data_IF_273116766207
#
_entry.id   IF_273116766207
#
_cell.length_a   1.000
_cell.length_b   1.000
_cell.length_c   1.000
_cell.angle_alpha   90.00
_cell.angle_beta   90.00
_cell.angle_gamma   90.00
#
_symmetry.space_group_name_H-M   'P 1'
#
loop_
_entity.id
_entity.type
_entity.pdbx_description
1 polymer ?
#
# COMPACT_ATOMS: atom_id res chain seq x y z
N UNK A 1 -9.73 15.67 -14.80
CA UNK A 1 -7.87 15.96 -14.29
C UNK A 1 -8.04 15.03 -13.07
N UNK A 2 -9.21 15.49 -11.84
CA UNK A 2 -9.48 14.91 -10.96
C UNK A 2 -10.32 13.74 -11.22
N UNK A 3 -11.17 13.06 -12.24
CA UNK A 3 -11.94 12.20 -13.27
C UNK A 3 -11.65 10.41 -12.78
N UNK A 4 -12.88 9.79 -12.46
CA UNK A 4 -12.78 8.45 -12.31
C UNK A 4 -11.65 7.71 -14.00
N UNK A 5 -11.77 8.37 -15.22
CA UNK A 5 -10.81 7.89 -15.97
C UNK A 5 -9.58 8.21 -15.84
N UNK A 6 -9.05 8.69 -14.73
CA UNK A 6 -7.62 9.08 -14.85
C UNK A 6 -7.09 8.03 -14.83
N UNK A 7 -5.78 8.05 -15.64
CA UNK A 7 -4.79 6.64 -15.74
C UNK A 7 -4.06 6.64 -14.75
N UNK A 8 -3.68 5.26 -14.74
CA UNK A 8 -2.57 4.72 -13.46
C UNK A 8 -1.65 5.80 -13.32
N UNK A 9 -0.96 5.49 -14.27
CA UNK A 9 0.33 6.47 -14.35
C UNK A 9 0.18 8.02 -14.10
N UNK A 10 -1.53 8.71 -14.20
CA UNK A 10 -1.26 10.08 -13.70
C UNK A 10 -1.49 10.16 -12.57
N UNK A 11 -2.26 9.36 -11.89
CA UNK A 11 -2.48 9.30 -10.34
C UNK A 11 -1.11 8.62 -9.70
N UNK A 12 -0.25 8.16 -10.26
CA UNK A 12 1.25 7.98 -9.54
C UNK A 12 1.59 9.21 -9.62
N UNK A 13 1.66 9.58 -11.10
CA UNK A 13 2.93 11.20 -11.65
C UNK A 13 2.77 12.41 -10.45
N UNK A 14 1.46 12.34 -10.07
CA UNK A 14 1.07 13.58 -9.23
C UNK A 14 1.53 13.03 -7.81
N UNK A 15 1.08 11.87 -8.01
CA UNK A 15 1.40 11.45 -6.00
C UNK A 15 2.72 11.56 -5.65
N UNK A 16 3.34 11.63 -6.92
CA UNK A 16 4.84 11.61 -6.76
C UNK A 16 5.40 12.92 -6.85
N UNK A 17 4.53 14.27 -7.36
CA UNK A 17 4.57 15.68 -7.14
C UNK A 17 4.44 15.53 -5.74
N UNK A 18 3.44 15.45 -5.40
CA UNK A 18 3.18 15.52 -4.11
C UNK A 18 4.26 15.41 -3.03
N UNK A 19 4.82 14.14 -2.96
CA UNK A 19 5.84 13.51 -2.37
C UNK A 19 7.21 14.18 -2.57
N UNK A 20 7.54 15.04 -3.85
CA UNK A 20 8.77 15.41 -3.95
C UNK A 20 8.74 17.08 -3.11
N UNK A 21 7.57 17.64 -3.51
CA UNK A 21 6.98 19.06 -2.86
C UNK A 21 7.66 18.89 -1.42
N UNK A 22 6.70 17.67 -0.75
CA UNK A 22 6.48 17.69 0.66
C UNK A 22 8.21 17.39 0.93
N UNK A 23 9.01 16.72 0.09
CA UNK A 23 10.62 16.14 0.80
C UNK A 23 11.12 18.11 0.67
N UNK A 24 10.87 18.68 -0.26
CA UNK A 24 12.15 19.51 -0.62
C UNK A 24 11.61 20.69 -0.02
N UNK A 25 10.48 20.91 0.62
CA UNK A 25 9.78 22.11 1.54
C UNK A 25 10.17 21.69 3.09
N UNK A 26 10.31 20.25 3.37
CA UNK A 26 10.34 19.22 4.98
C UNK A 26 11.79 19.38 5.09
N UNK A 27 12.73 19.09 4.13
CA UNK A 27 13.94 18.84 4.21
C UNK A 27 14.92 20.14 4.95
N UNK A 28 14.80 21.12 4.32
CA UNK A 28 15.77 21.85 5.22
C UNK A 28 14.85 22.67 6.17
N UNK A 29 13.87 21.68 7.21
CA UNK A 29 13.35 22.72 8.46
C UNK A 29 13.71 21.35 9.64
N UNK A 30 13.43 20.19 8.81
CA UNK A 30 13.12 18.92 9.69
C UNK A 30 14.37 18.12 9.24
N UNK A 31 14.93 18.01 8.65
CA UNK A 31 16.47 17.44 7.88
C UNK A 31 15.89 15.97 7.49
N UNK A 32 16.46 15.77 6.48
CA UNK A 32 16.31 15.05 5.31
C UNK A 32 15.36 13.83 5.66
N UNK A 33 15.93 12.60 6.51
CA UNK A 33 15.20 11.62 7.16
C UNK A 33 13.47 11.89 7.20
N UNK A 34 13.19 12.94 8.15
CA UNK A 34 11.32 12.87 8.43
C UNK A 34 11.38 13.58 7.47
N UNK A 35 12.10 14.48 6.23
CA UNK A 35 11.12 15.40 5.26
C UNK A 35 10.98 13.94 4.15
N UNK A 36 11.88 12.54 4.05
CA UNK A 36 11.92 11.37 3.23
C UNK A 36 10.42 11.02 3.68
N UNK A 37 9.73 10.56 4.81
CA UNK A 37 8.67 9.80 5.43
C UNK A 37 7.62 10.69 5.34
N UNK A 38 8.02 12.11 5.60
CA UNK A 38 6.78 12.92 5.32
C UNK A 38 6.80 12.95 3.65
N UNK A 39 7.29 13.00 2.98
CA UNK A 39 7.30 12.83 1.35
C UNK A 39 6.12 11.27 0.94
N UNK A 40 6.57 10.46 1.23
CA UNK A 40 6.64 9.32 1.51
C UNK A 40 4.85 9.23 1.64
N UNK A 41 4.57 9.51 2.91
CA UNK A 41 3.23 9.32 3.40
C UNK A 41 2.45 9.88 2.76
N UNK A 42 2.75 11.52 2.35
CA UNK A 42 1.37 11.92 1.79
C UNK A 42 1.46 11.85 0.20
N UNK A 43 2.69 11.33 -0.84
CA UNK A 43 2.64 10.67 -1.31
C UNK A 43 2.05 9.79 -1.79
N UNK A 44 2.44 8.43 -0.88
CA UNK A 44 1.60 7.18 -1.59
C UNK A 44 0.51 7.16 -0.39
N UNK A 45 0.06 7.79 0.23
CA UNK A 45 -1.67 8.20 1.00
C UNK A 45 -2.16 8.73 -0.67
N UNK A 46 -1.46 10.15 -1.53
CA UNK A 46 -2.51 10.67 -2.09
C UNK A 46 -2.88 9.31 -3.02
N UNK A 47 -1.74 8.41 -3.61
CA UNK A 47 -2.03 7.64 -4.31
C UNK A 47 -3.14 6.30 -3.86
N UNK A 48 -2.97 6.20 -2.71
CA UNK A 48 -3.94 5.39 -2.21
C UNK A 48 -5.14 6.05 -2.11
N UNK A 49 -5.88 6.70 -1.51
CA UNK A 49 -7.36 7.56 -1.29
C UNK A 49 -7.20 8.06 -2.92
N UNK A 50 -6.85 8.41 -3.80
CA UNK A 50 -6.91 9.00 -4.94
C UNK A 50 -7.83 7.20 -5.62
N UNK A 51 -6.44 6.76 -5.36
CA UNK A 51 -7.02 4.89 -6.05
C UNK A 51 -8.54 3.96 -5.75
N UNK A 52 -8.69 4.38 -4.30
CA UNK A 52 -9.88 3.93 -3.53
C UNK A 52 -10.65 4.42 -4.18
N UNK A 53 -10.94 5.74 -4.15
CA UNK A 53 -12.45 6.35 -4.09
C UNK A 53 -12.40 6.21 -5.85
N UNK A 54 -11.55 6.37 -6.47
CA UNK A 54 -11.56 5.66 -8.26
C UNK A 54 -12.40 4.80 -8.40
N UNK A 55 -11.62 3.97 -7.45
CA UNK A 55 -12.25 1.73 -7.95
C UNK A 55 -13.58 1.89 -7.00
N UNK A 56 -13.50 1.99 -5.95
CA UNK A 56 -14.91 1.65 -4.88
C UNK A 56 -15.82 2.18 -5.47
N UNK A 57 -16.08 3.31 -6.61
CA UNK A 57 -17.33 3.68 -6.96
C UNK A 57 -17.89 2.79 -8.22
N UNK A 58 -17.09 1.50 -8.67
CA UNK A 58 -17.10 0.68 -9.76
C UNK A 58 -18.14 -0.45 -9.66
N UNK A 59 -19.08 -0.81 -9.88
CA UNK A 59 -19.79 -2.40 -10.00
C UNK A 59 -19.02 -3.54 -10.66
N UNK A 60 -19.40 -4.40 -10.47
CA UNK A 60 -18.87 -5.99 -11.48
C UNK A 60 -18.80 -5.52 -13.14
N UNK A 61 -19.38 -4.63 -13.42
CA UNK A 61 -19.04 -4.35 -14.71
C UNK A 61 -18.09 -3.53 -14.78
N UNK A 62 -18.25 -2.51 -14.40
CA UNK A 62 -17.53 -1.38 -14.27
C UNK A 62 -15.72 -1.63 -14.08
N UNK A 63 -15.35 -2.84 -13.24
CA UNK A 63 -14.71 -2.96 -12.72
C UNK A 63 -14.32 -4.12 -13.63
N UNK A 64 -14.80 -4.79 -14.37
CA UNK A 64 -14.04 -5.45 -15.52
C UNK A 64 -13.93 -4.70 -16.69
N UNK A 65 -14.62 -3.83 -16.82
CA UNK A 65 -13.82 -2.63 -18.04
C UNK A 65 -12.89 -2.01 -17.72
N UNK A 66 -12.40 -1.60 -16.56
CA UNK A 66 -11.30 -1.12 -15.65
C UNK A 66 -10.27 -1.37 -15.86
N UNK A 67 -10.38 -3.28 -15.26
CA UNK A 67 -9.30 -3.96 -15.11
C UNK A 67 -8.93 -4.67 -16.06
N UNK A 68 -9.69 -4.80 -17.25
CA UNK A 68 -9.20 -5.31 -18.39
C UNK A 68 -8.47 -3.93 -19.83
N UNK A 69 -8.54 -2.92 -18.84
CA UNK A 69 -8.46 -1.92 -19.80
C UNK A 69 -6.57 -1.91 -20.01
N UNK A 70 -6.04 -1.55 -21.13
CA UNK A 70 -4.74 -1.46 -21.26
C UNK A 70 -3.71 -0.59 -21.16
N UNK A 71 -3.13 -0.73 -19.90
CA UNK A 71 -2.61 -0.05 -19.66
C UNK A 71 -0.92 -0.33 -19.42
N UNK A 72 -0.26 -0.12 -20.11
CA UNK A 72 1.23 -0.47 -20.25
C UNK A 72 2.13 -0.08 -19.19
N UNK A 73 1.75 1.46 -18.50
CA UNK A 73 2.31 1.66 -16.69
C UNK A 73 2.11 0.69 -15.66
N UNK A 74 1.14 -0.36 -16.02
CA UNK A 74 0.86 -1.32 -15.03
C UNK A 74 2.04 -2.03 -13.86
N UNK A 75 2.85 -2.26 -14.62
CA UNK A 75 3.93 -3.21 -14.27
C UNK A 75 4.80 -2.33 -13.53
N UNK A 76 5.54 -1.41 -14.63
CA UNK A 76 6.42 -0.35 -14.17
C UNK A 76 5.66 0.33 -12.88
N UNK A 77 4.52 0.74 -12.62
CA UNK A 77 4.05 1.37 -11.26
C UNK A 77 3.64 0.48 -9.96
N UNK A 78 3.55 -0.91 -10.74
CA UNK A 78 3.37 -1.63 -8.86
C UNK A 78 4.82 -1.63 -8.81
N UNK A 79 6.07 -1.80 -9.18
CA UNK A 79 7.83 -2.24 -9.12
C UNK A 79 7.94 -0.74 -8.50
N UNK A 80 7.41 0.54 -9.03
CA UNK A 80 7.94 1.57 -8.20
C UNK A 80 7.18 1.67 -6.97
N UNK A 81 5.99 1.27 -6.77
CA UNK A 81 5.39 1.76 -5.54
C UNK A 81 5.50 0.40 -4.68
N UNK A 82 5.39 -0.96 -5.32
CA UNK A 82 6.26 -1.94 -4.01
C UNK A 82 7.45 -1.74 -3.83
N UNK A 83 8.32 -1.15 -4.78
CA UNK A 83 10.02 -0.97 -4.41
C UNK A 83 9.94 0.45 -3.25
N UNK A 84 9.23 1.00 -3.61
CA UNK A 84 8.63 2.28 -3.01
C UNK A 84 8.43 1.96 -1.38
N UNK A 85 7.34 1.18 -0.95
CA UNK A 85 6.87 0.84 0.09
C UNK A 85 8.04 0.00 0.97
N UNK A 86 9.03 -1.15 0.59
CA UNK A 86 9.94 -1.82 0.84
C UNK A 86 10.81 -0.80 1.23
N UNK A 87 11.58 0.02 0.30
CA UNK A 87 12.87 0.64 0.56
C UNK A 87 12.24 2.23 1.94
N UNK A 88 10.72 2.28 2.11
CA UNK A 88 10.53 2.82 2.97
C UNK A 88 10.47 2.39 4.24
N UNK A 89 10.43 0.97 4.76
CA UNK A 89 10.77 0.30 5.92
C UNK A 89 12.46 0.99 6.62
N UNK A 90 13.69 0.80 5.22
CA UNK A 90 14.75 1.83 5.54
C UNK A 90 14.47 2.89 6.39
N UNK A 91 13.75 3.29 5.54
CA UNK A 91 13.71 4.89 6.06
C UNK A 91 12.88 5.09 6.98
N UNK A 92 12.40 4.13 7.70
CA UNK A 92 11.74 4.34 9.04
C UNK A 92 12.88 3.92 10.14
N UNK A 93 13.28 3.01 9.45
CA UNK A 93 15.28 2.61 10.56
C UNK A 93 15.91 3.36 10.40
N UNK A 94 15.98 4.46 9.68
CA UNK A 94 16.91 5.57 9.74
C UNK A 94 16.66 6.60 10.30
N UNK A 95 15.00 7.03 10.77
CA UNK A 95 14.66 8.11 11.08
C UNK A 95 14.89 7.45 12.54
N UNK A 96 14.22 6.12 13.06
CA UNK A 96 14.56 5.68 14.46
C UNK A 96 15.58 5.91 14.86
N UNK A 97 16.86 5.25 14.01
CA UNK A 97 18.35 5.03 14.65
C UNK A 97 18.78 6.68 14.70
N UNK A 98 18.57 7.32 14.13
CA UNK A 98 19.09 8.80 14.34
C UNK A 98 18.28 9.80 15.85
N UNK A 99 17.54 9.06 16.43
CA UNK A 99 17.18 9.35 17.32
C UNK A 99 17.46 8.74 18.75
N UNK A 100 18.13 7.86 18.67
CA UNK A 100 18.40 6.80 19.66
C UNK A 100 18.95 7.52 21.19
N UNK A 101 19.68 8.64 20.93
CA UNK A 101 20.30 9.48 22.26
C UNK A 101 19.73 10.57 22.98
N UNK A 102 18.97 11.24 22.37
CA UNK A 102 18.20 12.84 22.51
C UNK A 102 16.95 12.69 22.52
N UNK A 103 16.36 12.28 24.06
CA UNK A 103 14.73 12.31 24.23
C UNK A 103 13.92 12.16 23.17
N UNK A 104 13.77 11.57 22.38
CA UNK A 104 13.30 11.18 21.12
C UNK A 104 12.00 11.36 20.66
N UNK A 105 11.63 12.59 20.22
CA UNK A 105 10.66 13.15 20.54
C UNK A 105 9.08 12.32 19.60
N UNK A 106 8.48 11.76 20.78
CA UNK A 106 7.45 11.03 20.47
C UNK A 106 6.75 10.90 19.09
N UNK A 107 6.26 12.21 18.25
CA UNK A 107 5.92 12.07 16.93
C UNK A 107 7.04 11.88 16.24
N UNK A 108 7.98 11.46 16.13
CA UNK A 108 8.99 10.57 14.96
C UNK A 108 8.70 8.94 15.49
N UNK A 109 8.75 8.67 16.36
CA UNK A 109 7.85 7.32 16.70
C UNK A 109 6.21 6.91 16.02
N UNK A 110 5.48 7.67 16.01
CA UNK A 110 4.44 8.31 15.68
C UNK A 110 4.18 8.50 14.09
N UNK A 111 5.07 8.87 13.20
CA UNK A 111 5.63 9.36 11.89
C UNK A 111 6.15 8.16 11.10
N UNK A 112 7.13 6.94 12.00
CA UNK A 112 7.45 5.87 11.70
C UNK A 112 5.74 4.54 11.33
N UNK A 113 5.00 4.59 12.74
CA UNK A 113 4.17 3.80 12.89
C UNK A 113 3.34 3.91 11.59
N UNK A 114 2.76 5.28 11.14
CA UNK A 114 1.96 5.83 10.20
C UNK A 114 2.60 5.41 8.84
N UNK A 115 3.92 5.80 8.19
CA UNK A 115 4.76 5.61 7.28
C UNK A 115 4.52 3.79 7.20
N UNK A 116 5.12 3.17 7.82
CA UNK A 116 4.87 1.74 7.90
C UNK A 116 3.01 1.01 6.98
N UNK A 117 2.22 1.95 8.20
CA UNK A 117 0.80 1.69 7.77
C UNK A 117 0.79 1.95 6.64
N UNK A 118 0.37 3.35 5.89
CA UNK A 118 0.80 3.50 4.74
C UNK A 118 1.12 2.78 3.70
N UNK A 119 2.27 2.24 3.65
CA UNK A 119 3.42 1.59 3.07
C UNK A 119 2.43 0.01 2.86
N UNK A 120 2.09 -0.29 3.96
CA UNK A 120 1.27 -1.55 4.18
C UNK A 120 -0.17 -1.46 3.54
N UNK A 121 -0.98 -0.31 3.69
CA UNK A 121 -2.57 -0.12 2.81
C UNK A 121 -2.03 -0.05 1.24
N UNK A 122 -1.03 0.45 0.66
CA UNK A 122 -0.49 0.72 -0.32
C UNK A 122 -0.31 -0.44 -1.23
N UNK A 123 0.43 -1.30 -0.22
CA UNK A 123 0.94 -3.04 -0.56
C UNK A 123 -0.19 -3.33 -1.39
N UNK A 124 -1.19 -3.41 -0.53
CA UNK A 124 -2.65 -4.48 -0.34
C UNK A 124 -3.88 -3.56 -1.89
N UNK A 125 -3.78 -2.06 -2.20
CA UNK A 125 -4.27 -1.19 -2.78
C UNK A 125 -3.69 -2.00 -4.51
N UNK A 126 -2.52 -1.85 -4.73
CA UNK A 126 -1.79 -2.59 -5.26
C UNK A 126 -2.40 -4.42 -5.95
N UNK A 127 -2.27 -4.65 -5.15
CA UNK A 127 -2.35 -6.25 -5.10
C UNK A 127 -4.43 -6.48 -5.46
N UNK A 128 -5.18 -5.42 -4.81
CA UNK A 128 -6.83 -5.83 -5.53
C UNK A 128 -6.75 -5.35 -6.74
N UNK A 129 -5.71 -4.57 -7.46
CA UNK A 129 -6.39 -3.69 -8.71
C UNK A 129 -5.31 -5.11 -9.34
N UNK A 130 -4.19 -5.93 -9.15
CA UNK A 130 -3.54 -6.93 -9.67
C UNK A 130 -4.31 -8.09 -9.83
N UNK A 131 -5.46 -8.15 -8.73
CA UNK A 131 -6.06 -9.67 -8.62
C UNK A 131 -7.22 -9.36 -9.68
N UNK A 132 -7.79 -8.14 -9.43
CA UNK A 132 -9.22 -8.05 -10.69
C UNK A 132 -8.33 -7.93 -11.77
N UNK A 133 -7.39 -7.16 -12.00
CA UNK A 133 -5.95 -7.52 -13.41
C UNK A 133 -6.53 -8.99 -13.97
N UNK A 134 -5.86 -10.25 -12.93
CA UNK A 134 -6.18 -11.44 -13.47
C UNK A 134 -7.08 -11.95 -13.68
N UNK A 135 -7.88 -11.85 -12.73
CA UNK A 135 -9.06 -12.25 -12.55
C UNK A 135 -9.74 -12.17 -14.10
N UNK A 136 -10.07 -10.88 -14.50
CA UNK A 136 -10.97 -10.64 -16.02
C UNK A 136 -10.05 -11.21 -17.12
N UNK A 137 -8.55 -11.50 -16.38
CA UNK A 137 -7.73 -11.39 -17.79
C UNK A 137 -7.82 -12.78 -18.32
N UNK A 138 -8.26 -14.30 -17.07
CA UNK A 138 -8.49 -15.41 -17.56
C UNK A 138 -9.57 -15.93 -17.97
N UNK A 139 -9.86 -17.27 -18.22
CA UNK A 139 -10.52 -17.81 -18.24
C UNK A 139 -10.04 -19.67 -19.02
N UNK A 140 -10.62 -20.28 -17.00
CA UNK A 140 -11.43 -19.81 -16.79
C UNK A 140 -11.00 -18.71 -15.46
N UNK A 141 -11.72 -17.75 -14.61
CA UNK A 141 -11.62 -16.97 -14.13
C UNK A 141 -10.48 -16.87 -12.77
N UNK A 142 -9.98 -18.20 -12.07
CA UNK A 142 -9.00 -18.54 -11.13
C UNK A 142 -9.33 -18.10 -9.59
N UNK A 143 -10.40 -17.63 -9.47
CA UNK A 143 -10.80 -17.47 -7.98
C UNK A 143 -12.61 -17.32 -7.96
N UNK A 144 -12.96 -18.15 -7.12
CA UNK A 144 -14.73 -18.36 -6.88
C UNK A 144 -14.69 -17.36 -5.66
N UNK A 145 -15.74 -16.69 -5.81
CA UNK A 145 -16.23 -15.33 -4.55
C UNK A 145 -17.43 -16.12 -3.98
N UNK A 146 -18.18 -16.92 -4.58
CA UNK A 146 -19.21 -17.91 -4.06
C UNK A 146 -20.39 -16.75 -4.20
N UNK A 147 -20.64 -16.11 -5.53
CA UNK A 147 -21.89 -14.95 -6.04
C UNK A 147 -21.44 -15.46 -7.48
N UNK A 148 -22.97 -15.05 -8.07
CA UNK A 148 -23.06 -15.21 -9.24
C UNK A 148 -22.94 -13.83 -10.34
N UNK A 149 -22.94 -12.70 -9.24
CA UNK A 149 -22.30 -11.38 -10.11
C UNK A 149 -21.20 -11.08 -10.09
N UNK A 150 -20.69 -10.47 -11.25
CA UNK A 150 -19.38 -10.25 -11.44
C UNK A 150 -18.53 -9.35 -10.49
N UNK A 151 -17.65 -10.06 -9.77
CA UNK A 151 -16.93 -9.44 -8.16
C UNK A 151 -16.30 -7.39 -9.01
N UNK A 152 -16.78 -7.28 -8.02
CA UNK A 152 -16.30 -5.79 -8.24
C UNK A 152 -14.81 -5.46 -7.38
N UNK A 153 -14.51 -3.89 -7.31
CA UNK A 153 -13.41 -3.97 -6.52
C UNK A 153 -13.37 -4.17 -5.08
N UNK A 154 -14.41 -4.36 -4.41
CA UNK A 154 -14.55 -4.59 -2.70
C UNK A 154 -14.81 -5.94 -2.58
N UNK A 155 -15.00 -6.92 -3.30
CA UNK A 155 -14.62 -8.29 -3.58
C UNK A 155 -13.16 -8.51 -3.26
N UNK A 156 -12.06 -7.66 -4.50
CA UNK A 156 -10.93 -8.02 -4.71
C UNK A 156 -10.19 -7.21 -3.10
N UNK A 157 -10.68 -6.34 -2.73
CA UNK A 157 -9.88 -5.77 -1.33
C UNK A 157 -10.43 -5.94 -0.35
N UNK A 158 -11.50 -7.36 -0.44
CA UNK A 158 -11.65 -8.08 0.99
C UNK A 158 -10.65 -9.49 0.84
N UNK A 159 -10.45 -9.95 -0.24
CA UNK A 159 -9.09 -10.53 -0.50
C UNK A 159 -7.76 -10.43 0.07
N UNK A 160 -7.59 -9.22 -0.67
CA UNK A 160 -6.04 -8.24 -0.71
C UNK A 160 -5.97 -8.08 0.91
N UNK A 161 -7.04 -7.59 1.64
CA UNK A 161 -6.51 -7.32 3.21
C UNK A 161 -6.84 -8.04 4.02
N UNK A 162 -7.91 -9.27 3.53
CA UNK A 162 -7.98 -10.95 4.52
C UNK A 162 -6.53 -11.36 4.50
N UNK A 163 -6.00 -11.63 3.31
CA UNK A 163 -4.68 -12.35 3.23
C UNK A 163 -3.62 -11.10 4.02
N UNK A 164 -4.27 -10.00 3.95
CA UNK A 164 -2.51 -9.15 4.37
C UNK A 164 -2.62 -9.24 6.05
N UNK A 165 -3.91 -9.21 6.57
CA UNK A 165 -4.16 -9.27 7.95
C UNK A 165 -3.94 -10.83 8.26
N UNK A 166 -4.57 -11.71 7.63
CA UNK A 166 -4.44 -12.86 8.59
C UNK A 166 -3.79 -14.53 8.01
N UNK A 167 -3.39 -13.76 6.73
CA UNK A 167 -2.27 -14.95 5.67
C UNK A 167 -3.24 -15.69 4.90
N UNK A 168 -4.56 -15.89 5.15
CA UNK A 168 -5.30 -16.64 4.63
C UNK A 168 -6.55 -16.29 4.20
N UNK A 169 -7.48 -17.02 3.75
CA UNK A 169 -8.84 -16.72 2.91
C UNK A 169 -9.79 -17.69 3.15
N UNK A 170 -10.91 -18.17 3.85
CA UNK A 170 -11.73 -19.42 4.17
C UNK A 170 -13.03 -19.31 3.13
N UNK A 171 -13.65 -18.25 3.13
CA UNK A 171 -14.47 -18.44 2.05
C UNK A 171 -14.29 -18.76 0.30
N UNK A 172 -13.18 -17.56 0.20
CA UNK A 172 -12.94 -17.74 -1.66
C UNK A 172 -11.92 -18.63 -1.61
N UNK A 173 -12.11 -19.40 -2.74
CA UNK A 173 -11.39 -20.47 -2.91
C UNK A 173 -10.55 -20.37 -4.55
N UNK A 174 -8.96 -20.54 -4.34
CA UNK A 174 -8.29 -19.98 -5.61
C UNK A 174 -8.28 -21.63 -6.21
N UNK A 175 -8.83 -21.37 -7.29
CA UNK A 175 -8.74 -22.10 -8.23
C UNK A 175 -6.98 -22.30 -9.35
N UNK A 176 -6.64 -21.24 -9.93
CA UNK A 176 -5.56 -21.16 -10.52
C UNK A 176 -4.58 -20.89 -10.14
N UNK A 177 -3.07 -21.68 -10.49
CA UNK A 177 -2.00 -21.76 -9.98
C UNK A 177 -1.13 -20.29 -10.39
N UNK A 178 -1.71 -19.22 -11.40
CA UNK A 178 -0.71 -18.09 -11.45
C UNK A 178 -1.47 -17.35 -9.78
N UNK A 179 -2.93 -17.47 -9.57
CA UNK A 179 -3.11 -16.91 -8.62
C UNK A 179 -2.73 -17.18 -7.06
N UNK A 180 -2.21 -18.17 -7.05
CA UNK A 180 -1.63 -19.02 -6.03
C UNK A 180 -0.41 -18.56 -5.86
N UNK A 181 0.45 -18.21 -6.96
CA UNK A 181 2.03 -18.12 -7.15
C UNK A 181 1.15 -16.18 -6.70
N UNK A 182 1.10 -15.77 -6.64
CA UNK A 182 0.66 -14.14 -6.81
C UNK A 182 0.01 -13.83 -5.06
N UNK A 183 -0.79 -14.61 -4.83
CA UNK A 183 -1.05 -14.86 -3.20
C UNK A 183 0.12 -15.17 -2.53
N UNK A 184 0.62 -16.07 -2.51
CA UNK A 184 1.73 -16.30 -1.84
C UNK A 184 3.47 -15.11 -1.61
N UNK A 185 3.39 -14.10 -3.06
CA UNK A 185 4.11 -13.24 -2.83
C UNK A 185 3.52 -12.07 -2.04
N UNK A 186 2.18 -11.57 -1.96
CA UNK A 186 1.58 -11.36 -1.46
C UNK A 186 1.58 -11.43 0.36
N UNK A 187 0.91 -12.44 0.71
CA UNK A 187 1.11 -13.01 1.97
C UNK A 187 2.31 -12.60 3.01
N UNK A 188 3.81 -13.32 1.91
CA UNK A 188 5.06 -13.38 2.20
C UNK A 188 5.41 -11.25 2.40
N UNK A 189 5.01 -10.80 2.04
CA UNK A 189 5.08 -9.39 1.32
C UNK A 189 4.62 -8.84 3.09
N UNK A 190 3.15 -9.25 3.02
CA UNK A 190 2.21 -8.84 3.98
C UNK A 190 3.24 -8.99 5.37
N UNK A 191 3.57 -10.34 5.69
CA UNK A 191 4.30 -10.99 7.07
C UNK A 191 5.27 -10.08 7.00
N UNK A 192 5.96 -9.45 6.36
CA UNK A 192 7.32 -8.80 6.60
C UNK A 192 6.31 -7.39 7.42
N UNK A 193 5.70 -6.83 6.53
CA UNK A 193 5.56 -5.39 6.88
C UNK A 193 4.62 -5.58 8.57
N UNK A 194 3.83 -6.60 8.96
CA UNK A 194 2.95 -6.78 9.82
C UNK A 194 4.00 -6.99 11.55
N UNK A 195 5.13 -7.44 10.60
CA UNK A 195 6.39 -7.47 11.64
C UNK A 195 6.83 -6.32 11.70
N UNK A 196 7.16 -5.56 10.97
CA UNK A 196 7.50 -3.70 11.16
C UNK A 196 6.65 -3.51 11.79
N UNK A 197 5.47 -3.51 11.56
CA UNK A 197 4.04 -2.56 12.01
C UNK A 197 3.74 -2.95 14.00
N UNK A 198 4.69 -4.04 14.15
CA UNK A 198 4.25 -4.64 15.49
C UNK A 198 5.38 -4.29 16.07
N UNK A 199 6.76 -4.52 15.39
CA UNK A 199 8.29 -3.41 16.22
C UNK A 199 8.15 -1.97 16.30
N UNK A 200 7.84 -1.55 15.20
CA UNK A 200 7.56 0.06 15.48
C UNK A 200 7.09 0.58 16.54
N UNK A 201 5.80 -0.10 16.74
CA UNK A 201 4.59 0.24 17.58
C UNK A 201 5.32 -0.40 19.13
N UNK A 202 6.22 -1.51 19.35
CA UNK A 202 6.58 -1.89 20.33
C UNK A 202 7.53 -0.45 20.97
N UNK A 203 8.43 -0.14 19.67
CA UNK A 203 9.39 0.66 20.09
C UNK A 203 8.28 2.56 20.29
N UNK A 204 7.54 2.78 19.89
CA UNK A 204 7.02 3.98 20.35
C UNK A 204 6.35 4.02 21.88
N UNK A 205 6.09 2.54 22.03
CA UNK A 205 5.14 2.48 23.31
C UNK A 205 6.61 2.43 24.43
N UNK A 206 7.81 1.70 24.03
CA UNK A 206 8.93 2.17 25.42
C UNK A 206 8.94 3.51 25.04
N UNK A 207 8.95 4.10 24.05
CA UNK A 207 9.14 5.37 24.16
C UNK A 207 8.61 6.20 25.35
N UNK A 208 7.35 6.48 24.85
CA UNK A 208 6.34 6.77 25.58
C UNK A 208 5.98 6.30 27.21
N UNK A 209 6.38 5.44 27.19
CA UNK A 209 6.47 4.95 28.61
C UNK A 209 7.98 4.91 29.15
N UNK A 210 9.02 5.54 28.81
CA UNK A 210 10.11 5.65 29.30
C UNK A 210 10.09 7.45 29.23
N UNK A 211 9.64 7.67 31.05
CA UNK A 211 9.82 9.46 31.59
C UNK A 211 11.00 9.88 31.26
N UNK A 212 11.12 10.48 30.45
CA UNK A 212 12.38 12.21 30.38
C UNK A 212 12.81 11.69 31.53
N UNK A 213 13.94 11.85 32.01
CA UNK A 213 14.67 11.69 33.15
C UNK A 213 15.13 12.92 33.13
#
# INVERSE_FOLDING_TARGET
MFGPDSPRGARLGWSGVIGAVTFAVASARLGPAVAAVLGWILGAGAFVLWTLVVVGRLDGPGAESHATREDSTRVVSDLILIGGSIASLGGVGVLLATHRGEGGAPWQAVLGVLCVAVSWVLVHTVYLLRYAALYYAQTPRGIDFNQTEPPDYHDFAYLAFTLGMTYQVSDTAISSSVFRRTVLRHTLLSYVFGSVILATTINLVVQLASPTG
#
